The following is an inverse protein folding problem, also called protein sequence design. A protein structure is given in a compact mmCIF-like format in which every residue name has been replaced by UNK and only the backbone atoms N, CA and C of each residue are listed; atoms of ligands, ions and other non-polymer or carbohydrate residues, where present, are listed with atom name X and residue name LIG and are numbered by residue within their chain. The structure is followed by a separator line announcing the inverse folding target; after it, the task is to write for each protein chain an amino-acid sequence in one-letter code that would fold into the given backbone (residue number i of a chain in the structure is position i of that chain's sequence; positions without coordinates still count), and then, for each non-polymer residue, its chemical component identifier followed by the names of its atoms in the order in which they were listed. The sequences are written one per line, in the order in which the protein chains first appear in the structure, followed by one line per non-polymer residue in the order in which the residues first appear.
data_IF_158172987190
#
_entry.id   IF_158172987190
#
_cell.length_a   1.000
_cell.length_b   1.000
_cell.length_c   1.000
_cell.angle_alpha   90.00
_cell.angle_beta   90.00
_cell.angle_gamma   90.00
#
_symmetry.space_group_name_H-M   'P 1'
#
loop_
_entity.id
_entity.type
_entity.pdbx_description
1 polymer ?
#
# COMPACT_ATOMS: atom_id res chain seq x y z
N UNK A 1 60.64 32.11 38.77
CA UNK A 1 60.27 33.49 37.59
C UNK A 1 58.99 32.92 37.03
N UNK A 2 57.65 33.72 37.61
CA UNK A 2 56.44 32.67 37.04
C UNK A 2 55.83 33.71 35.62
N UNK A 3 55.30 32.75 34.29
CA UNK A 3 54.75 32.87 33.34
C UNK A 3 53.44 32.01 33.65
N UNK A 4 52.56 32.77 33.74
CA UNK A 4 51.33 32.66 33.79
C UNK A 4 50.38 32.55 32.00
N UNK A 5 49.95 31.50 31.60
CA UNK A 5 49.46 31.68 30.74
C UNK A 5 47.54 31.38 30.71
N UNK A 6 47.18 32.61 30.91
CA UNK A 6 45.80 32.90 30.50
C UNK A 6 45.33 32.40 29.26
N UNK A 7 44.70 31.70 29.07
CA UNK A 7 43.68 31.37 27.73
C UNK A 7 42.62 30.75 27.65
N UNK A 8 41.54 31.99 27.75
CA UNK A 8 40.34 32.22 27.30
C UNK A 8 39.51 30.86 27.10
N UNK A 9 38.73 30.37 27.90
CA UNK A 9 37.99 29.48 27.80
C UNK A 9 36.45 29.91 26.39
N UNK A 10 36.79 29.55 25.22
CA UNK A 10 35.66 30.04 24.18
C UNK A 10 34.51 28.77 24.56
N UNK A 11 33.27 29.52 25.51
CA UNK A 11 31.89 29.05 25.08
C UNK A 11 31.08 28.41 23.93
N UNK A 12 31.93 27.49 23.21
CA UNK A 12 31.12 27.01 21.69
C UNK A 12 29.24 26.77 22.47
N UNK A 13 28.63 28.28 21.58
CA UNK A 13 27.05 27.50 21.40
C UNK A 13 26.82 26.76 20.40
N UNK A 14 26.77 25.41 20.97
CA UNK A 14 25.88 24.13 20.26
C UNK A 14 24.54 24.37 19.77
N UNK A 15 24.07 25.19 18.81
CA UNK A 15 22.49 25.41 18.05
C UNK A 15 22.43 23.77 18.03
N UNK A 16 21.84 23.51 18.74
CA UNK A 16 20.96 21.79 18.69
C UNK A 16 20.20 22.43 17.64
N UNK A 17 20.19 22.90 16.28
CA UNK A 17 18.70 22.66 15.20
C UNK A 17 18.38 21.23 15.20
N UNK A 18 17.78 21.23 16.17
CA UNK A 18 16.47 19.83 16.53
C UNK A 18 15.71 20.06 15.18
N UNK A 19 15.81 19.82 13.97
CA UNK A 19 15.02 19.98 12.55
C UNK A 19 13.74 18.71 13.42
N UNK A 20 13.05 19.31 13.28
CA UNK A 20 11.39 18.44 13.63
C UNK A 20 11.08 17.92 12.33
N UNK A 21 11.74 16.75 12.39
CA UNK A 21 11.65 16.06 11.08
C UNK A 21 9.80 15.78 11.00
N UNK A 22 9.00 16.80 10.39
CA UNK A 22 7.73 16.44 10.14
C UNK A 22 7.46 15.20 9.57
N UNK A 23 7.30 14.26 10.25
CA UNK A 23 6.59 12.62 9.52
C UNK A 23 5.50 13.42 8.45
N UNK A 24 6.08 13.63 7.23
CA UNK A 24 4.70 13.25 6.29
C UNK A 24 4.82 11.85 6.57
N UNK A 25 3.20 12.34 6.26
CA UNK A 25 2.03 10.53 6.22
C UNK A 25 2.39 10.49 5.08
N UNK A 26 2.93 9.39 4.81
CA UNK A 26 2.82 8.50 3.49
C UNK A 26 1.90 8.66 2.82
N UNK A 27 1.55 9.03 1.55
CA UNK A 27 0.01 8.76 0.54
C UNK A 27 -0.19 7.12 0.90
N UNK A 28 -1.45 7.24 0.71
CA UNK A 28 -2.44 5.77 0.16
C UNK A 28 -2.09 5.73 -1.29
N UNK A 29 -1.63 5.17 -2.04
CA UNK A 29 -1.58 4.64 -3.28
C UNK A 29 -2.34 3.31 -3.57
N UNK A 30 -3.64 3.68 -4.24
CA UNK A 30 -3.61 2.62 -4.82
C UNK A 30 -2.88 1.99 -6.19
N UNK A 31 -3.01 0.32 -6.47
CA UNK A 31 -2.52 -0.11 -7.56
C UNK A 31 -3.70 -0.85 -7.75
N UNK A 32 -3.56 -0.62 -9.38
CA UNK A 32 -4.49 -1.49 -10.21
C UNK A 32 -3.97 -2.84 -10.16
N UNK A 33 -4.73 -3.91 -10.45
CA UNK A 33 -4.35 -5.70 -10.50
C UNK A 33 -4.79 -5.88 -12.03
N UNK A 34 -5.05 -7.29 -11.93
CA UNK A 34 -5.65 -7.73 -13.31
C UNK A 34 -7.52 -7.40 -13.21
N UNK A 35 -7.75 -7.40 -14.59
CA UNK A 35 -9.65 -7.30 -14.96
C UNK A 35 -9.42 -8.88 -15.77
N UNK A 36 -10.74 -9.24 -15.55
CA UNK A 36 -11.70 -10.14 -16.12
C UNK A 36 -12.94 -10.06 -16.68
N UNK A 37 -13.68 -10.02 -16.80
CA UNK A 37 -14.78 -10.27 -17.22
C UNK A 37 -15.81 -11.74 -16.87
N UNK A 38 -16.87 -11.51 -15.74
CA UNK A 38 -17.47 -12.54 -15.67
C UNK A 38 -19.12 -12.14 -15.84
N UNK A 39 -20.00 -12.99 -15.70
CA UNK A 39 -21.24 -12.17 -15.98
C UNK A 39 -22.08 -10.89 -16.52
N UNK A 40 -21.41 -10.92 -17.77
CA UNK A 40 -20.89 -9.44 -18.12
C UNK A 40 -20.73 -8.27 -17.68
N UNK A 41 -19.96 -8.28 -16.53
CA UNK A 41 -19.42 -7.57 -15.83
C UNK A 41 -17.86 -7.27 -15.91
N UNK A 42 -16.99 -6.44 -15.59
CA UNK A 42 -15.35 -6.31 -15.74
C UNK A 42 -15.32 -5.84 -14.23
N UNK A 43 -14.87 -7.01 -13.86
CA UNK A 43 -14.04 -7.42 -12.57
C UNK A 43 -12.64 -6.99 -12.57
N UNK A 44 -12.51 -5.99 -11.41
CA UNK A 44 -10.48 -5.70 -11.32
C UNK A 44 -10.25 -6.05 -10.20
N UNK A 45 -9.06 -6.14 -10.20
CA UNK A 45 -8.07 -6.27 -8.22
C UNK A 45 -7.42 -4.99 -8.30
N UNK A 46 -7.41 -5.04 -6.87
CA UNK A 46 -6.55 -3.58 -6.66
C UNK A 46 -6.00 -3.91 -4.85
N UNK A 47 -4.89 -2.94 -4.77
CA UNK A 47 -4.79 -2.91 -3.85
C UNK A 47 -4.48 -1.47 -3.01
N UNK A 48 -4.33 -1.00 -2.44
CA UNK A 48 -4.14 -0.05 -1.42
C UNK A 48 -2.42 -0.17 -0.72
N UNK A 49 -1.79 0.33 -0.85
CA UNK A 49 -0.68 0.79 -0.25
C UNK A 49 0.11 2.04 0.58
N UNK A 50 0.77 2.24 1.92
CA UNK A 50 1.01 3.32 2.64
C UNK A 50 2.20 2.74 2.93
N UNK A 51 3.21 3.66 2.12
CA UNK A 51 4.94 3.55 2.84
C UNK A 51 5.61 2.24 2.64
N UNK A 52 5.11 1.28 1.48
CA UNK A 52 5.44 0.13 1.47
C UNK A 52 4.59 -1.28 1.60
N UNK A 53 3.90 -0.51 2.95
CA UNK A 53 3.20 -1.52 3.49
C UNK A 53 1.77 -1.78 2.62
N UNK A 54 1.46 -3.04 2.77
CA UNK A 54 0.07 -3.26 2.33
C UNK A 54 -0.97 -2.72 3.24
N UNK A 55 -2.10 -1.94 2.76
CA UNK A 55 -3.57 -1.92 3.80
C UNK A 55 -4.43 -3.07 3.65
N UNK A 56 -5.17 -2.79 2.18
CA UNK A 56 -6.00 -3.64 2.13
C UNK A 56 -5.64 -4.15 0.24
N UNK A 57 -6.49 -4.99 0.02
CA UNK A 57 -7.01 -5.52 -1.04
C UNK A 57 -8.18 -6.59 -1.56
N UNK A 58 -8.53 -6.21 -3.17
CA UNK A 58 -9.29 -6.79 -3.03
C UNK A 58 -10.03 -6.76 -4.43
N UNK A 59 -11.58 -7.00 -4.79
CA UNK A 59 -11.65 -6.81 -6.24
C UNK A 59 -13.02 -6.16 -6.55
N UNK A 60 -13.29 -5.16 -7.28
CA UNK A 60 -14.53 -4.61 -7.79
C UNK A 60 -15.54 -5.54 -8.35
N UNK A 61 -16.36 -5.73 -7.58
CA UNK A 61 -18.04 -6.13 -8.72
C UNK A 61 -18.87 -5.50 -9.40
N UNK A 62 -18.91 -4.99 -10.49
CA UNK A 62 -19.81 -4.53 -11.12
C UNK A 62 -21.27 -4.86 -10.82
N UNK A 63 -22.25 -4.27 -10.49
CA UNK A 63 -24.07 -4.52 -10.60
C UNK A 63 -23.79 -5.51 -11.24
N UNK A 64 -23.81 -4.48 -12.64
CA UNK A 64 -24.25 -5.76 -13.70
C UNK A 64 -23.95 -7.30 -14.01
N UNK A 65 -22.39 -7.16 -13.19
CA UNK A 65 -22.18 -8.67 -12.98
C UNK A 65 -23.13 -9.79 -12.40
N UNK A 66 -23.70 -9.16 -11.31
CA UNK A 66 -24.49 -9.98 -10.46
C UNK A 66 -25.50 -9.64 -10.83
N UNK A 67 -26.50 -9.20 -11.37
CA UNK A 67 -27.62 -9.03 -12.07
C UNK A 67 -27.91 -10.38 -13.38
N UNK A 68 -26.72 -10.29 -13.73
CA UNK A 68 -26.35 -11.07 -14.79
C UNK A 68 -25.71 -12.76 -14.08
N UNK A 69 -25.58 -12.71 -12.77
CA UNK A 69 -25.53 -14.09 -12.66
C UNK A 69 -26.51 -15.44 -12.46
N UNK A 70 -25.93 -16.26 -12.63
CA UNK A 70 -27.15 -17.22 -12.67
C UNK A 70 -27.67 -17.61 -11.41
N UNK A 71 -28.67 -17.90 -10.73
CA UNK A 71 -29.68 -17.60 -9.75
C UNK A 71 -29.64 -19.10 -9.04
N UNK A 72 -29.29 -20.43 -10.18
CA UNK A 72 -29.79 -21.37 -9.39
C UNK A 72 -28.53 -22.30 -10.42
N UNK A 73 -27.53 -21.89 -10.42
CA UNK A 73 -26.04 -22.75 -11.23
C UNK A 73 -25.32 -23.19 -9.81
N UNK A 74 -25.02 -24.16 -9.47
CA UNK A 74 -24.71 -25.08 -8.95
C UNK A 74 -23.24 -24.19 -8.50
N UNK A 75 -22.74 -23.52 -6.89
CA UNK A 75 -21.20 -23.36 -6.88
C UNK A 75 -20.08 -24.24 -7.10
N UNK A 76 -19.13 -23.99 -7.99
CA UNK A 76 -18.20 -25.04 -8.32
C UNK A 76 -17.13 -25.13 -7.55
N UNK A 77 -16.41 -25.64 -6.86
CA UNK A 77 -15.40 -25.32 -6.14
C UNK A 77 -14.36 -26.36 -6.61
N UNK A 78 -13.01 -25.75 -6.77
CA UNK A 78 -12.64 -24.63 -6.70
C UNK A 78 -13.23 -23.89 -8.03
N UNK A 79 -13.44 -22.49 -7.86
CA UNK A 79 -13.29 -21.44 -9.57
C UNK A 79 -13.29 -21.97 -10.55
N UNK A 80 -13.80 -21.48 -11.38
CA UNK A 80 -13.45 -21.36 -12.33
C UNK A 80 -12.26 -21.03 -12.96
N UNK A 81 -11.28 -21.43 -13.56
CA UNK A 81 -10.09 -20.43 -14.24
C UNK A 81 -10.36 -19.13 -14.43
N UNK A 82 -11.43 -18.61 -15.41
CA UNK A 82 -11.85 -17.32 -15.48
C UNK A 82 -12.04 -16.83 -14.37
N UNK A 83 -12.76 -17.31 -13.25
CA UNK A 83 -12.91 -16.38 -12.00
C UNK A 83 -11.46 -16.33 -11.34
N UNK A 84 -10.44 -17.17 -11.68
CA UNK A 84 -9.38 -16.12 -11.20
C UNK A 84 -8.63 -15.35 -11.64
N UNK A 85 -8.59 -13.95 -11.06
CA UNK A 85 -8.05 -12.86 -10.86
C UNK A 85 -6.70 -13.14 -10.33
N UNK A 86 -5.30 -12.39 -10.79
CA UNK A 86 -4.37 -12.73 -10.45
C UNK A 86 -4.19 -11.04 -9.05
N UNK A 87 -3.57 -11.26 -8.19
CA UNK A 87 -3.72 -10.15 -6.93
C UNK A 87 -2.55 -9.04 -7.57
N UNK A 88 -2.87 -7.57 -7.48
CA UNK A 88 -1.85 -7.20 -7.90
C UNK A 88 -0.14 -7.52 -7.43
N UNK A 89 0.66 -7.48 -7.79
CA UNK A 89 2.35 -7.78 -7.67
C UNK A 89 2.34 -7.57 -6.19
N UNK A 90 2.12 -5.92 -5.83
CA UNK A 90 2.45 -6.12 -4.23
C UNK A 90 1.88 -5.97 -3.43
N UNK A 91 0.53 -6.50 -3.50
CA UNK A 91 -0.43 -7.61 -2.57
C UNK A 91 0.09 -8.79 -2.41
N UNK A 92 0.59 -9.75 -3.71
CA UNK A 92 0.69 -10.96 -4.21
C UNK A 92 2.04 -11.33 -2.72
N UNK A 93 2.75 -10.32 -3.07
CA UNK A 93 4.07 -10.41 -2.69
C UNK A 93 4.01 -10.64 -1.44
N UNK A 94 2.77 -9.89 -0.36
CA UNK A 94 3.07 -9.95 0.79
C UNK A 94 2.01 -10.79 1.61
N UNK A 95 0.59 -11.33 1.10
CA UNK A 95 -0.42 -12.40 1.85
C UNK A 95 0.10 -13.52 1.26
N UNK A 96 1.28 -14.28 0.41
CA UNK A 96 1.23 -15.46 0.22
C UNK A 96 0.50 -16.20 -0.71
#
# INVERSE_FOLDING_TARGET
MFRSHRTNARLGLVVLLGACARQVPLPLVEVSGACGDAFQGRICTWAHTKGGSLIDAGATIPIASIDNAPADAAMAWPPAPTAALPMPVTAAARTG
#
